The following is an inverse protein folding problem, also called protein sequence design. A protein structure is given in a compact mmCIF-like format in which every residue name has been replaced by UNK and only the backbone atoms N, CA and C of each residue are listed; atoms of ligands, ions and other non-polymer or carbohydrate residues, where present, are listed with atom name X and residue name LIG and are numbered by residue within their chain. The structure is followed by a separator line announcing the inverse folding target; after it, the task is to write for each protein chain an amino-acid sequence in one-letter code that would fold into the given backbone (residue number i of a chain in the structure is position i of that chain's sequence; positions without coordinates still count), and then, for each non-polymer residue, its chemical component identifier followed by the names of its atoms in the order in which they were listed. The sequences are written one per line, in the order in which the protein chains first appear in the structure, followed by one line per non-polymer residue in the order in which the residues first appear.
data_IF_622859504707
#
_entry.id   IF_622859504707
#
_cell.length_a   1.000
_cell.length_b   1.000
_cell.length_c   1.000
_cell.angle_alpha   90.00
_cell.angle_beta   90.00
_cell.angle_gamma   90.00
#
_symmetry.space_group_name_H-M   'P 1'
#
loop_
_entity.id
_entity.type
_entity.pdbx_description
1 polymer ?
#
# COMPACT_ATOMS: atom_id res chain seq x y z
N UNK A 1 7.12 -19.61 16.95
CA UNK A 1 5.57 -20.15 16.68
C UNK A 1 5.33 -21.41 15.61
N UNK A 2 4.34 -21.38 15.73
CA UNK A 2 4.27 -22.75 14.67
C UNK A 2 3.75 -21.79 13.21
N UNK A 3 4.23 -22.55 11.95
CA UNK A 3 3.39 -21.61 10.70
C UNK A 3 2.37 -21.60 10.75
N UNK A 4 1.25 -21.70 11.57
CA UNK A 4 0.01 -21.42 11.14
C UNK A 4 -0.15 -20.73 12.49
N UNK A 5 0.37 -19.85 13.13
CA UNK A 5 0.09 -19.20 14.12
C UNK A 5 0.69 -17.87 13.20
N UNK A 6 1.68 -18.10 12.68
CA UNK A 6 2.15 -16.88 12.11
C UNK A 6 1.44 -16.82 10.57
N UNK A 7 0.34 -17.66 10.49
CA UNK A 7 0.21 -17.37 9.03
C UNK A 7 -1.26 -16.71 9.21
N UNK A 8 -1.86 -17.09 10.88
CA UNK A 8 -3.13 -15.89 11.03
C UNK A 8 -2.67 -14.60 11.25
N UNK A 9 -1.11 -14.38 12.08
CA UNK A 9 -0.85 -13.18 12.33
C UNK A 9 -0.85 -12.51 11.64
N UNK A 10 -0.01 -13.10 9.94
CA UNK A 10 -0.47 -12.58 8.91
C UNK A 10 -1.66 -11.45 8.07
N UNK A 11 -2.74 -12.46 8.23
CA UNK A 11 -4.00 -12.80 7.75
C UNK A 11 -4.62 -11.40 8.49
N UNK A 12 -4.39 -11.60 9.87
CA UNK A 12 -5.19 -10.74 10.86
C UNK A 12 -4.50 -9.67 10.82
N UNK A 13 -3.47 -8.83 10.55
CA UNK A 13 -2.71 -7.79 9.71
C UNK A 13 -3.03 -7.34 8.41
N UNK A 14 -3.44 -8.06 7.54
CA UNK A 14 -3.62 -7.68 6.45
C UNK A 14 -5.01 -7.38 6.59
N UNK A 15 -6.49 -8.32 6.84
CA UNK A 15 -7.41 -7.94 7.02
C UNK A 15 -8.30 -7.07 7.67
N UNK A 16 -7.16 -6.46 8.32
CA UNK A 16 -7.84 -5.27 9.40
C UNK A 16 -8.29 -4.04 7.97
N UNK A 17 -7.56 -4.08 6.80
CA UNK A 17 -8.49 -3.30 5.92
C UNK A 17 -10.00 -3.44 5.24
N UNK A 18 -10.26 -4.65 5.68
CA UNK A 18 -11.78 -4.54 5.48
C UNK A 18 -12.89 -4.14 6.74
N UNK A 19 -11.98 -2.90 7.54
CA UNK A 19 -12.61 -2.17 8.06
C UNK A 19 -12.66 -0.95 7.92
N UNK A 20 -11.97 -0.24 7.08
CA UNK A 20 -11.98 0.88 6.13
C UNK A 20 -12.52 0.67 4.99
N UNK A 21 -12.81 -0.37 4.22
CA UNK A 21 -13.77 -0.41 3.13
C UNK A 21 -15.07 0.10 3.13
N UNK A 22 -16.24 -0.66 4.04
CA UNK A 22 -17.66 -0.11 4.28
C UNK A 22 -17.93 1.27 4.31
N UNK A 23 -16.96 2.30 4.41
CA UNK A 23 -17.25 3.58 4.25
C UNK A 23 -17.12 4.19 2.97
N UNK A 24 -16.96 3.10 1.81
CA UNK A 24 -17.22 3.41 0.23
C UNK A 24 -18.65 2.99 0.22
N UNK A 25 -19.39 2.33 1.21
CA UNK A 25 -20.68 2.06 0.48
C UNK A 25 -21.72 3.23 1.89
N UNK A 26 -21.09 4.31 2.93
CA UNK A 26 -21.85 5.02 3.62
C UNK A 26 -22.05 6.32 2.73
N UNK A 27 -23.43 6.68 2.90
CA UNK A 27 -24.02 7.80 2.14
C UNK A 27 -23.22 8.96 2.93
N UNK A 28 -22.39 8.94 2.88
CA UNK A 28 -21.55 10.26 4.00
C UNK A 28 -21.63 11.34 3.10
N UNK A 29 -22.90 12.20 3.65
CA UNK A 29 -23.26 13.80 3.00
C UNK A 29 -22.24 14.71 2.76
N UNK A 30 -21.25 14.51 3.80
CA UNK A 30 -20.39 15.38 3.67
C UNK A 30 -19.21 15.17 2.93
N UNK A 31 -19.00 15.41 2.10
CA UNK A 31 -17.32 15.40 0.99
C UNK A 31 -16.46 15.73 1.67
N UNK A 32 -16.62 16.70 2.31
CA UNK A 32 -15.02 17.32 3.24
C UNK A 32 -14.34 16.08 4.15
N UNK A 33 -15.74 15.21 5.07
CA UNK A 33 -14.74 13.93 5.78
C UNK A 33 -14.49 13.09 5.12
N UNK A 34 -14.82 13.14 3.48
CA UNK A 34 -14.21 11.80 2.60
C UNK A 34 -13.00 12.64 2.16
N UNK A 35 -12.82 13.51 1.54
CA UNK A 35 -11.40 14.43 1.47
C UNK A 35 -10.58 14.32 2.20
N UNK A 36 -10.91 14.14 3.94
CA UNK A 36 -10.08 14.53 4.78
C UNK A 36 -9.40 12.68 5.53
N UNK A 37 -10.49 12.27 5.00
CA UNK A 37 -9.65 10.46 5.11
C UNK A 37 -9.29 10.10 3.85
N UNK A 38 -9.33 10.73 2.70
CA UNK A 38 -8.37 10.08 1.49
C UNK A 38 -6.99 11.15 1.60
N UNK A 39 -6.78 12.49 2.73
CA UNK A 39 -5.73 13.04 2.72
C UNK A 39 -5.29 12.06 4.08
N UNK A 40 -5.82 11.65 4.88
CA UNK A 40 -5.26 10.77 6.19
C UNK A 40 -4.30 9.74 5.40
N UNK A 41 -5.34 9.18 4.67
CA UNK A 41 -4.21 8.02 3.80
C UNK A 41 -3.27 8.29 3.00
N UNK A 42 -3.61 9.52 2.55
CA UNK A 42 -2.36 9.85 1.82
C UNK A 42 -1.18 10.09 2.44
N UNK A 43 -1.34 11.05 3.66
CA UNK A 43 -0.28 11.59 4.48
C UNK A 43 0.21 10.00 5.24
N UNK A 44 -0.19 9.09 5.63
CA UNK A 44 0.00 7.93 6.65
C UNK A 44 1.22 6.93 5.36
N UNK A 45 0.42 7.15 4.12
CA UNK A 45 1.69 6.43 3.08
C UNK A 45 2.66 6.81 2.91
N UNK A 46 2.75 8.08 2.60
CA UNK A 46 3.68 8.83 2.70
C UNK A 46 4.66 9.10 3.89
N UNK A 47 4.39 9.00 5.27
CA UNK A 47 5.16 8.43 6.01
C UNK A 47 5.73 6.99 5.99
N UNK A 48 5.07 5.95 5.45
CA UNK A 48 5.56 4.91 5.25
C UNK A 48 6.27 4.32 4.00
N UNK A 49 6.06 5.44 2.65
CA UNK A 49 7.18 5.42 1.86
C UNK A 49 8.50 6.11 2.51
N UNK A 50 8.68 7.13 3.20
CA UNK A 50 10.21 7.68 3.91
C UNK A 50 10.51 6.63 4.56
N UNK A 51 9.92 5.89 5.75
CA UNK A 51 10.12 4.97 6.39
C UNK A 51 10.88 3.54 5.53
N UNK A 52 9.56 3.06 5.09
CA UNK A 52 10.62 1.90 3.57
C UNK A 52 11.83 2.33 2.68
N UNK A 53 11.88 3.11 2.35
CA UNK A 53 12.96 4.20 1.73
C UNK A 53 14.24 4.15 2.52
N UNK A 54 13.95 4.13 4.06
CA UNK A 54 15.01 4.17 5.06
C UNK A 54 15.68 3.12 5.44
N UNK A 55 14.68 2.33 5.86
CA UNK A 55 14.96 0.86 6.05
C UNK A 55 15.85 -0.11 5.04
N UNK A 56 15.44 0.57 3.52
CA UNK A 56 16.31 -0.43 2.54
C UNK A 56 17.36 0.33 1.97
N UNK A 57 17.74 1.75 2.13
CA UNK A 57 18.60 2.57 2.17
C UNK A 57 19.61 1.96 3.20
N UNK A 58 19.55 1.84 4.61
CA UNK A 58 20.05 1.30 5.61
C UNK A 58 21.03 -0.17 5.55
N UNK A 59 20.26 -0.93 4.89
CA UNK A 59 21.09 -1.82 4.40
C UNK A 59 21.49 -1.51 3.26
N UNK A 60 21.67 -0.53 2.09
CA UNK A 60 22.58 -0.37 1.16
C UNK A 60 23.70 0.23 1.50
N UNK A 61 23.52 0.82 2.75
CA UNK A 61 25.07 1.77 3.19
C UNK A 61 25.55 1.29 4.39
N UNK A 62 25.17 -0.41 4.75
CA UNK A 62 26.05 -0.82 5.55
C UNK A 62 26.40 -1.95 4.63
N UNK A 63 26.23 -2.41 3.66
CA UNK A 63 26.58 -3.00 2.55
C UNK A 63 28.08 -2.10 1.83
N UNK A 64 27.72 -0.87 1.41
CA UNK A 64 28.58 0.10 1.26
C UNK A 64 29.50 0.66 1.79
N UNK A 65 29.36 0.52 3.46
CA UNK A 65 30.40 0.46 4.49
C UNK A 65 31.44 -0.43 4.23
N UNK A 66 30.64 -1.96 4.63
CA UNK A 66 31.84 -3.49 4.56
C UNK A 66 32.40 -2.93 3.37
N UNK A 67 31.99 -2.74 2.14
CA UNK A 67 32.81 -2.89 0.94
C UNK A 67 34.29 -2.00 0.70
N UNK A 68 33.78 -0.39 1.28
CA UNK A 68 35.03 0.26 2.04
C UNK A 68 36.06 -0.37 2.25
N UNK A 69 35.63 -1.25 3.39
CA UNK A 69 36.88 -1.96 4.31
C UNK A 69 36.97 -3.32 4.18
N UNK A 70 36.78 -3.80 3.25
CA UNK A 70 37.04 -4.63 2.32
C UNK A 70 36.75 -5.98 2.07
N UNK A 71 35.30 -5.58 2.25
CA UNK A 71 34.53 -6.19 1.77
C UNK A 71 33.97 -6.52 0.38
N UNK A 72 32.84 -7.05 0.33
CA UNK A 72 32.40 -7.34 -1.44
C UNK A 72 31.22 -6.53 -2.15
N UNK A 73 32.49 -5.66 -3.63
CA UNK A 73 31.62 -4.54 -3.86
C UNK A 73 30.78 -5.38 -4.68
N UNK A 74 30.85 -6.85 -4.85
CA UNK A 74 29.62 -7.41 -5.87
C UNK A 74 28.14 -7.52 -5.08
N UNK A 75 28.78 -7.51 -3.85
CA UNK A 75 27.42 -8.07 -2.91
C UNK A 75 26.52 -6.29 -2.83
N UNK A 76 27.79 -5.12 -2.57
CA UNK A 76 26.98 -3.76 -2.78
C UNK A 76 26.18 -3.83 -3.90
N UNK A 77 26.76 -3.91 -5.28
CA UNK A 77 26.30 -3.64 -6.48
C UNK A 77 24.71 -4.49 -6.60
N UNK A 78 25.00 -6.05 -6.17
CA UNK A 78 23.75 -6.84 -6.11
C UNK A 78 22.54 -6.41 -5.52
N UNK A 79 22.49 -5.56 -4.38
CA UNK A 79 21.35 -4.95 -3.20
C UNK A 79 21.19 -3.62 -4.07
N UNK A 80 22.02 -3.00 -4.37
CA UNK A 80 21.92 -1.65 -5.63
C UNK A 80 21.08 -2.18 -6.67
N UNK A 81 21.53 -2.77 -7.28
CA UNK A 81 20.98 -3.54 -8.38
C UNK A 81 18.99 -4.01 -8.18
N UNK A 82 19.21 -5.09 -7.02
CA UNK A 82 17.55 -5.28 -6.78
C UNK A 82 16.84 -3.96 -5.98
N UNK A 83 17.84 -3.24 -5.37
CA UNK A 83 16.60 -1.60 -4.83
C UNK A 83 16.12 -1.04 -5.94
N UNK A 84 16.82 -0.55 -6.75
CA UNK A 84 16.32 0.24 -8.13
C UNK A 84 15.34 -0.49 -9.00
N UNK A 85 16.05 -2.51 -8.69
CA UNK A 85 14.71 -3.07 -9.81
C UNK A 85 13.53 -2.81 -9.25
N UNK A 86 13.53 -3.40 -8.16
CA UNK A 86 12.33 -3.37 -7.31
C UNK A 86 11.65 -1.84 -7.20
N UNK A 87 11.82 -0.71 -6.62
CA UNK A 87 11.23 0.63 -7.21
C UNK A 87 10.76 1.01 -8.35
N UNK A 88 11.68 0.39 -9.40
CA UNK A 88 11.14 0.65 -10.76
C UNK A 88 10.08 -0.37 -10.92
N UNK A 89 10.03 -1.80 -10.57
CA UNK A 89 9.03 -2.76 -11.04
C UNK A 89 7.52 -1.92 -10.42
N UNK A 90 7.91 -2.11 -8.77
CA UNK A 90 6.24 -1.30 -8.12
C UNK A 90 5.78 -0.22 -8.94
N UNK A 91 6.37 1.22 -8.98
CA UNK A 91 6.08 1.96 -9.93
C UNK A 91 5.55 1.57 -10.76
N UNK A 92 6.55 0.74 -12.07
CA UNK A 92 5.76 0.85 -13.76
C UNK A 92 4.90 0.13 -13.39
N UNK A 93 4.84 -1.28 -13.07
CA UNK A 93 3.72 -2.28 -12.96
C UNK A 93 2.14 -1.84 -12.74
N UNK A 94 1.90 -1.09 -11.68
CA UNK A 94 0.38 -0.27 -11.38
C UNK A 94 0.78 0.88 -13.47
N UNK A 95 1.43 1.23 -13.49
CA UNK A 95 1.34 2.36 -14.41
C UNK A 95 1.10 0.98 -15.95
N UNK A 96 1.39 0.35 -16.22
CA UNK A 96 1.81 -0.20 -17.43
C UNK A 96 0.68 -1.18 -17.38
N UNK A 97 0.28 -2.03 -16.45
CA UNK A 97 -0.90 -3.12 -16.09
C UNK A 97 -2.13 -2.23 -16.58
N UNK A 98 -2.81 -0.47 -15.71
CA UNK A 98 -3.72 0.10 -15.73
C UNK A 98 -3.28 0.70 -17.00
N UNK A 99 -2.44 1.37 -18.15
CA UNK A 99 -2.86 1.26 -19.35
C UNK A 99 -3.13 -0.05 -20.06
N UNK A 100 -2.93 -0.89 -19.76
CA UNK A 100 -3.24 -2.40 -20.65
C UNK A 100 -4.54 -2.09 -20.52
N UNK A 101 -5.21 -2.37 -19.47
CA UNK A 101 -6.92 -2.74 -18.71
C UNK A 101 -7.40 -1.83 -19.64
N UNK A 102 -6.87 -0.58 -19.69
CA UNK A 102 -7.81 0.65 -20.70
C UNK A 102 -7.80 0.19 -22.03
N UNK A 103 -6.70 -0.40 -22.32
CA UNK A 103 -6.62 0.16 -23.86
C UNK A 103 -7.85 -1.42 -24.19
N UNK A 104 -7.90 -1.98 -23.55
CA UNK A 104 -9.05 -3.29 -23.59
C UNK A 104 -10.44 -3.00 -23.70
N UNK A 105 -10.58 -1.41 -23.67
CA UNK A 105 -12.22 -0.79 -23.79
C UNK A 105 -12.71 -0.80 -24.91
N UNK A 106 -13.84 -1.17 -25.88
CA UNK A 106 -13.85 -0.90 -27.20
C UNK A 106 -14.16 0.84 -27.14
N UNK A 107 -14.21 0.91 -27.72
CA UNK A 107 -15.01 3.00 -28.18
C UNK A 107 -16.11 2.72 -28.40
N UNK A 108 -17.10 3.26 -28.09
CA UNK A 108 -18.49 3.16 -28.66
C UNK A 108 -19.01 4.81 -28.89
N UNK A 109 -19.45 4.63 -30.49
CA UNK A 109 -19.09 5.51 -31.14
C UNK A 109 -20.74 7.31 -30.81
N UNK A 110 -20.17 8.04 -31.43
CA UNK A 110 -20.75 9.05 -31.20
C UNK A 110 -22.81 9.45 -30.97
N UNK A 111 -22.94 9.53 -30.18
CA UNK A 111 -25.13 9.96 -30.06
C UNK A 111 -25.56 10.23 -28.55
N UNK A 112 -26.78 10.47 -28.52
CA UNK A 112 -27.02 10.56 -27.20
C UNK A 112 -27.22 10.05 -26.31
N UNK A 113 -26.43 8.59 -26.69
CA UNK A 113 -25.64 7.40 -25.91
C UNK A 113 -24.78 8.04 -24.83
N UNK A 114 -23.45 8.99 -25.38
CA UNK A 114 -22.58 9.96 -24.83
C UNK A 114 -23.16 10.20 -23.17
N UNK A 115 -23.59 10.57 -22.85
CA UNK A 115 -24.43 11.15 -21.64
C UNK A 115 -24.72 9.80 -20.51
N UNK A 116 -25.33 8.83 -20.69
CA UNK A 116 -25.32 8.07 -20.19
C UNK A 116 -23.99 7.03 -20.42
N UNK A 117 -23.24 7.36 -21.07
CA UNK A 117 -22.12 6.18 -21.30
C UNK A 117 -21.20 7.46 -20.58
N UNK A 118 -20.95 8.63 -20.18
CA UNK A 118 -20.03 9.30 -19.71
C UNK A 118 -20.61 8.91 -18.09
N UNK A 119 -21.70 9.07 -17.89
CA UNK A 119 -22.11 8.44 -16.73
C UNK A 119 -21.63 6.84 -15.87
N UNK A 120 -21.26 6.09 -16.78
CA UNK A 120 -21.04 4.23 -16.96
C UNK A 120 -19.37 4.70 -16.93
N UNK A 121 -19.12 5.35 -17.99
CA UNK A 121 -17.51 5.60 -18.25
C UNK A 121 -17.03 5.93 -16.78
N UNK A 122 -17.56 7.06 -16.51
CA UNK A 122 -16.59 7.95 -15.02
C UNK A 122 -17.07 6.53 -13.69
N UNK A 123 -18.14 6.52 -13.78
CA UNK A 123 -18.15 4.48 -12.92
C UNK A 123 -16.88 3.73 -13.08
N UNK A 124 -16.96 2.92 -14.00
CA UNK A 124 -15.96 2.09 -14.61
C UNK A 124 -14.29 2.78 -14.41
N UNK A 125 -14.59 3.88 -14.60
CA UNK A 125 -12.96 4.94 -14.56
C UNK A 125 -12.71 4.95 -12.90
N UNK A 126 -13.58 5.11 -11.88
CA UNK A 126 -13.84 4.83 -10.50
C UNK A 126 -13.18 3.80 -9.95
N UNK A 127 -13.85 2.57 -10.33
CA UNK A 127 -13.79 1.57 -9.95
C UNK A 127 -12.56 1.05 -10.76
N UNK A 128 -12.27 1.07 -11.78
CA UNK A 128 -10.55 0.67 -12.18
C UNK A 128 -9.48 1.49 -11.69
N UNK A 129 -9.39 2.85 -11.45
CA UNK A 129 -8.50 3.21 -10.44
C UNK A 129 -8.96 2.79 -8.58
N UNK A 130 -9.72 2.61 -7.79
CA UNK A 130 -9.84 2.07 -6.79
C UNK A 130 -9.35 1.07 -7.43
N UNK A 131 -9.13 -0.08 -7.74
CA UNK A 131 -9.00 -0.85 -8.02
C UNK A 131 -7.10 -1.46 -8.36
N UNK A 132 -6.85 -0.35 -9.21
CA UNK A 132 -5.12 0.02 -8.73
C UNK A 132 -4.57 0.19 -7.69
N UNK A 133 -5.36 1.16 -6.93
CA UNK A 133 -5.04 1.99 -5.39
C UNK A 133 -4.75 0.19 -4.70
N UNK A 134 -6.09 -0.52 -4.90
CA UNK A 134 -5.85 -1.63 -3.95
C UNK A 134 -4.85 -2.59 -4.38
N UNK A 135 -4.49 -2.65 -5.71
CA UNK A 135 -3.08 -3.29 -6.08
C UNK A 135 -2.18 -2.66 -5.51
N UNK A 136 -1.96 -1.65 -5.65
CA UNK A 136 -0.97 -0.69 -5.18
C UNK A 136 -0.48 -1.12 -3.63
N UNK A 137 -1.60 -0.81 -3.03
CA UNK A 137 -2.05 -1.54 -1.72
C UNK A 137 -0.71 -2.96 -1.53
N UNK A 138 -1.64 -3.83 -1.90
CA UNK A 138 -1.74 -4.97 -1.79
C UNK A 138 0.02 -5.44 -2.39
N UNK A 139 0.65 -4.80 -2.90
CA UNK A 139 1.93 -5.07 -3.63
C UNK A 139 2.63 -4.19 -2.26
N UNK A 140 2.95 -3.62 -1.62
CA UNK A 140 2.93 -3.28 0.19
C UNK A 140 2.89 -4.15 0.58
N UNK A 141 1.66 -4.28 1.28
CA UNK A 141 1.24 -5.03 2.16
C UNK A 141 1.44 -6.39 2.05
N UNK A 142 2.33 -6.66 0.72
CA UNK A 142 2.71 -8.09 0.37
C UNK A 142 4.36 -7.62 1.49
N UNK A 143 5.10 -6.84 1.17
CA UNK A 143 6.46 -6.67 2.09
C UNK A 143 6.23 -6.54 3.66
N UNK A 144 4.83 -5.95 4.10
CA UNK A 144 4.48 -5.96 5.21
C UNK A 144 4.22 -7.26 5.80
N UNK A 145 3.81 -8.52 5.08
CA UNK A 145 3.69 -10.00 5.56
C UNK A 145 5.15 -10.50 5.12
N UNK A 146 5.97 -10.20 4.39
CA UNK A 146 7.51 -10.37 4.45
C UNK A 146 8.09 -10.12 5.22
N UNK A 147 8.12 -8.98 6.48
CA UNK A 147 8.58 -8.64 7.46
C UNK A 147 8.28 -9.17 8.73
N UNK A 148 6.82 -9.15 8.89
CA UNK A 148 6.25 -10.33 9.66
C UNK A 148 6.93 -11.77 9.78
N UNK A 149 6.49 -12.15 8.96
CA UNK A 149 7.53 -13.69 8.11
C UNK A 149 8.76 -13.57 9.00
N UNK A 150 9.63 -12.89 8.61
CA UNK A 150 11.02 -12.41 8.86
C UNK A 150 11.48 -12.69 10.36
N UNK A 151 10.28 -11.58 10.92
CA UNK A 151 10.75 -11.52 12.47
C UNK A 151 10.09 -12.96 13.26
N UNK A 152 9.16 -14.08 12.61
CA UNK A 152 9.10 -15.01 13.21
C UNK A 152 9.51 -16.10 12.97
N UNK A 153 10.63 -15.65 11.86
CA UNK A 153 11.53 -16.69 11.49
C UNK A 153 12.55 -16.53 12.20
N UNK A 154 12.58 -15.86 12.80
CA UNK A 154 14.11 -15.50 13.62
C UNK A 154 13.64 -15.98 15.26
N UNK A 155 12.75 -15.95 15.15
CA UNK A 155 12.41 -16.39 16.71
C UNK A 155 12.04 -14.65 17.63
N UNK A 156 11.90 -13.84 16.77
CA UNK A 156 11.10 -12.77 17.29
C UNK A 156 9.95 -12.35 17.60
N UNK A 157 9.37 -12.80 18.21
CA UNK A 157 8.18 -13.01 18.51
C UNK A 157 7.49 -11.78 19.03
N UNK A 158 7.69 -10.95 20.08
CA UNK A 158 7.95 -9.08 20.07
C UNK A 158 7.60 -8.58 18.88
N UNK A 159 8.53 -8.73 17.93
CA UNK A 159 8.64 -7.81 16.82
C UNK A 159 7.80 -8.34 16.17
N UNK A 160 7.75 -9.15 15.51
CA UNK A 160 6.30 -9.90 14.78
C UNK A 160 4.81 -9.74 15.06
N UNK A 161 4.52 -9.48 16.93
CA UNK A 161 3.59 -9.26 17.07
C UNK A 161 3.17 -7.73 17.32
N UNK A 162 4.45 -7.08 17.43
CA UNK A 162 3.98 -5.59 17.21
C UNK A 162 4.15 -5.12 15.86
N UNK A 163 4.99 -5.99 14.96
CA UNK A 163 4.36 -5.14 13.20
C UNK A 163 3.09 -5.62 13.28
N UNK A 164 2.37 -7.01 13.42
CA UNK A 164 0.88 -6.91 13.28
C UNK A 164 0.06 -5.98 13.40
N UNK A 165 0.51 -5.37 14.57
CA UNK A 165 -0.45 -3.99 15.44
C UNK A 165 -0.19 -2.93 14.73
N UNK A 166 1.10 -2.56 14.27
CA UNK A 166 1.50 -1.30 13.42
C UNK A 166 0.74 -1.53 11.85
N UNK A 167 1.02 -2.82 11.70
CA UNK A 167 0.83 -2.65 10.15
C UNK A 167 -1.09 -2.98 10.48
N UNK A 168 -1.40 -3.66 10.58
CA UNK A 168 -2.84 -3.82 11.33
C UNK A 168 -3.65 -2.62 11.07
N UNK A 169 -2.92 -1.46 11.87
CA UNK A 169 -3.87 -0.04 12.47
C UNK A 169 -3.58 0.89 11.14
N UNK A 170 -2.98 0.83 10.70
CA UNK A 170 -2.83 1.57 8.76
C UNK A 170 -3.61 0.93 7.86
N UNK A 171 -3.31 -0.27 7.75
CA UNK A 171 -3.99 -1.12 6.78
C UNK A 171 -5.72 -0.62 6.56
N UNK A 172 -6.32 -0.44 8.56
CA UNK A 172 -7.46 0.02 8.40
C UNK A 172 -7.97 1.43 8.02
N UNK A 173 -6.74 2.13 7.76
CA UNK A 173 -7.10 3.14 7.15
C UNK A 173 -6.74 3.58 5.53
N UNK A 174 -5.57 2.42 5.30
CA UNK A 174 -5.69 2.37 3.81
C UNK A 174 -6.92 1.88 2.76
N UNK A 175 -8.12 1.26 3.38
CA UNK A 175 -9.34 1.09 3.08
C UNK A 175 -9.72 2.46 2.37
N UNK A 176 -9.64 3.25 3.34
CA UNK A 176 -10.04 5.18 2.51
C UNK A 176 -9.61 5.40 1.53
N UNK A 177 -8.07 4.97 1.19
CA UNK A 177 -7.88 5.50 -0.08
C UNK A 177 -8.32 4.70 -1.12
N UNK A 178 -8.62 3.30 -0.87
CA UNK A 178 -8.88 2.76 -1.90
C UNK A 178 -10.41 3.00 -2.24
N UNK A 179 -11.14 4.09 -1.48
CA UNK A 179 -12.69 4.03 -1.48
C UNK A 179 -12.82 5.76 -2.15
N UNK A 180 -11.13 6.41 -1.84
CA UNK A 180 -11.09 8.21 -2.29
C UNK A 180 -11.57 8.18 -3.67
N UNK A 181 -10.87 7.31 -4.76
CA UNK A 181 -11.98 7.85 -5.79
C UNK A 181 -13.22 7.42 -6.28
N UNK A 182 -14.09 6.39 -5.81
CA UNK A 182 -15.34 6.00 -5.52
C UNK A 182 -16.08 7.05 -5.11
N UNK A 183 -15.48 7.44 -4.14
CA UNK A 183 -16.45 9.14 -3.80
C UNK A 183 -16.14 10.24 -4.31
N UNK A 184 -14.94 10.01 -4.49
CA UNK A 184 -14.85 11.51 -6.07
C UNK A 184 -15.93 11.27 -6.82
N UNK A 185 -16.68 10.19 -7.41
CA UNK A 185 -17.36 9.90 -8.23
C UNK A 185 -18.51 9.22 -8.31
N UNK A 186 -19.19 9.84 -7.23
CA UNK A 186 -20.20 9.31 -6.45
C UNK A 186 -20.93 8.24 -6.97
N UNK A 187 -19.90 7.00 -6.65
CA UNK A 187 -19.92 5.33 -6.69
C UNK A 187 -19.99 5.06 -5.61
N UNK A 188 -20.85 4.27 -5.51
CA UNK A 188 -21.16 3.17 -4.36
C UNK A 188 -21.31 2.20 -5.23
N UNK A 189 -19.79 1.21 -5.00
CA UNK A 189 -19.69 -0.33 -4.91
C UNK A 189 -20.13 -1.39 -5.10
N UNK A 190 -20.42 -2.43 -5.39
CA UNK A 190 -21.02 -3.69 -4.75
C UNK A 190 -20.24 -4.36 -3.49
N UNK A 191 -20.78 -5.01 -2.54
CA UNK A 191 -20.46 -5.56 -1.61
C UNK A 191 -19.08 -6.76 -2.32
N UNK A 192 -19.67 -7.46 -3.32
CA UNK A 192 -18.35 -8.47 -3.87
C UNK A 192 -17.53 -7.36 -4.17
N UNK A 193 -17.64 -6.34 -4.78
CA UNK A 193 -16.60 -5.77 -5.29
C UNK A 193 -15.56 -5.11 -4.24
N UNK A 194 -16.14 -4.79 -3.08
CA UNK A 194 -15.49 -4.40 -1.79
C UNK A 194 -14.69 -5.57 -1.30
N UNK A 195 -15.11 -7.18 -1.54
CA UNK A 195 -14.28 -8.16 -1.20
C UNK A 195 -13.74 -8.18 -1.44
N UNK A 196 -13.44 -8.37 -2.99
CA UNK A 196 -12.35 -8.61 -3.89
C UNK A 196 -11.20 -7.26 -3.30
N UNK A 197 -12.08 -6.04 -3.83
CA UNK A 197 -10.79 -5.24 -3.34
C UNK A 197 -9.94 -5.12 -2.01
N UNK A 198 -10.46 -5.76 -1.00
CA UNK A 198 -10.12 -5.73 0.25
C UNK A 198 -9.06 -7.20 -0.11
N UNK A 199 -9.49 -8.24 -0.56
CA UNK A 199 -8.54 -9.62 -0.97
C UNK A 199 -7.49 -9.26 -1.56
N UNK A 200 -7.40 -8.47 -2.91
CA UNK A 200 -6.14 -8.17 -3.50
C UNK A 200 -5.34 -7.11 -3.01
N UNK A 201 -6.15 -6.13 -1.51
CA UNK A 201 -5.41 -5.64 -1.05
C UNK A 201 -4.76 -6.05 0.24
N UNK A 202 -5.18 -6.50 0.94
CA UNK A 202 -5.00 -7.25 2.33
C UNK A 202 -4.27 -8.44 2.64
N UNK A 203 -4.76 -9.58 1.15
CA UNK A 203 -4.59 -10.75 1.25
C UNK A 203 -3.16 -10.95 0.87
N UNK A 204 -2.38 -10.28 -0.06
CA UNK A 204 -0.69 -10.22 0.27
C UNK A 204 -0.43 -10.02 0.94
N UNK A 205 -0.72 -9.57 2.51
CA UNK A 205 0.00 -9.51 3.72
C UNK A 205 0.24 -11.31 3.90
N UNK A 206 -0.83 -11.50 4.21
CA UNK A 206 -1.01 -13.49 4.16
C UNK A 206 0.23 -14.25 3.49
N UNK A 207 0.47 -14.06 1.97
CA UNK A 207 1.06 -14.85 1.46
C UNK A 207 2.32 -13.93 1.73
N UNK A 208 2.99 -12.84 1.61
CA UNK A 208 3.88 -12.41 2.08
C UNK A 208 4.69 -12.77 3.87
N UNK A 209 3.41 -13.38 4.52
CA UNK A 209 4.11 -13.67 5.82
C UNK A 209 4.23 -15.33 5.56
N UNK A 210 3.95 -16.16 4.78
CA UNK A 210 4.29 -17.36 4.28
C UNK A 210 5.50 -17.38 4.17
N UNK A 211 5.54 -16.64 3.30
CA UNK A 211 6.91 -16.55 2.30
C UNK A 211 8.33 -16.07 3.08
N UNK A 212 7.82 -14.97 3.81
CA UNK A 212 8.97 -14.00 4.91
C UNK A 212 9.30 -15.44 5.91
N UNK A 213 8.32 -16.56 6.36
CA UNK A 213 8.84 -17.58 7.41
C UNK A 213 9.50 -18.63 6.66
N UNK A 214 9.60 -18.18 5.62
CA UNK A 214 10.19 -19.36 4.73
C UNK A 214 11.28 -19.60 4.19
N UNK A 215 11.81 -18.25 3.79
CA UNK A 215 12.73 -17.90 3.04
C UNK A 215 13.54 -16.57 3.61
N UNK A 216 14.64 -16.64 4.48
CA UNK A 216 15.45 -15.34 4.52
C UNK A 216 16.67 -14.62 3.57
N UNK A 217 16.05 -14.07 3.06
CA UNK A 217 17.37 -13.25 1.66
C UNK A 217 17.70 -12.03 1.80
N UNK A 218 18.20 -11.02 2.01
CA UNK A 218 18.79 -9.75 2.51
C UNK A 218 18.20 -9.31 0.78
N UNK A 219 18.95 -9.84 -0.63
CA UNK A 219 17.82 -9.53 -1.89
C UNK A 219 16.83 -9.38 -1.74
N UNK A 220 16.22 -10.42 -1.46
CA UNK A 220 14.56 -10.34 -1.73
C UNK A 220 14.09 -9.52 -0.57
N UNK A 221 14.69 -9.37 0.40
CA UNK A 221 13.84 -8.38 1.86
C UNK A 221 14.10 -6.34 0.78
N UNK A 222 15.36 -6.65 0.55
CA UNK A 222 15.84 -4.85 -0.08
C UNK A 222 14.69 -4.99 -1.50
N UNK A 223 14.62 -6.08 -2.33
CA UNK A 223 13.38 -5.99 -3.69
C UNK A 223 12.06 -5.79 -3.49
N UNK A 224 12.03 -6.53 -2.48
CA UNK A 224 10.16 -6.21 -2.13
C UNK A 224 10.24 -4.92 -1.13
N UNK A 225 10.87 -4.75 -0.25
CA UNK A 225 11.07 -3.40 0.32
C UNK A 225 10.61 -2.40 -0.62
N UNK A 226 11.36 -2.00 -1.93
CA UNK A 226 11.89 -0.98 -2.55
C UNK A 226 10.45 -1.06 -3.38
N UNK A 227 9.92 -2.26 -3.73
CA UNK A 227 8.40 -2.44 -4.98
C UNK A 227 7.95 -2.49 -4.32
N UNK A 228 7.61 -2.24 -2.93
CA UNK A 228 6.59 -1.40 -2.26
C UNK A 228 6.64 -0.14 -2.06
N UNK A 229 7.35 0.62 -2.11
CA UNK A 229 8.05 1.49 -1.63
C UNK A 229 7.52 2.49 -3.14
N UNK A 230 8.09 1.52 -4.48
CA UNK A 230 7.49 1.90 -5.88
C UNK A 230 5.91 2.25 -5.93
N UNK A 231 5.27 0.98 -5.29
CA UNK A 231 3.97 0.86 -5.41
C UNK A 231 3.13 2.24 -4.81
N UNK A 232 3.77 2.28 -3.40
CA UNK A 232 3.38 3.39 -2.33
C UNK A 232 3.37 5.22 -2.89
N UNK A 233 4.37 4.97 -4.73
CA UNK A 233 4.76 6.15 -4.73
C UNK A 233 3.53 6.39 -5.94
N UNK A 234 3.13 5.17 -6.40
CA UNK A 234 2.11 5.62 -7.40
C UNK A 234 0.87 5.77 -6.96
N UNK A 235 0.58 5.01 -5.40
CA UNK A 235 -0.50 5.19 -5.15
C UNK A 235 -1.01 6.61 -4.86
N UNK A 236 0.34 7.19 -3.70
CA UNK A 236 0.06 8.73 -3.76
C UNK A 236 -0.19 9.47 -4.27
N UNK A 237 0.40 9.35 -5.50
CA UNK A 237 0.46 10.17 -6.79
C UNK A 237 -1.41 10.17 -7.11
N UNK A 238 -1.87 9.07 -7.29
CA UNK A 238 -3.44 9.08 -7.51
C UNK A 238 -4.60 9.57 -6.37
N UNK A 239 -4.23 9.73 -4.97
CA UNK A 239 -5.00 10.09 -4.15
C UNK A 239 -4.71 11.49 -3.95
N UNK A 240 -3.42 11.94 -4.33
CA UNK A 240 -3.13 13.58 -4.02
C UNK A 240 -3.74 13.76 -5.44
N UNK A 241 -4.10 13.64 -6.77
CA UNK A 241 -4.67 13.63 -8.48
C UNK A 241 -6.54 13.59 -7.32
N UNK A 242 -6.84 12.48 -6.64
CA UNK A 242 -8.29 12.52 -6.12
C UNK A 242 -8.25 14.13 -5.37
N UNK A 243 -7.39 14.19 -4.16
CA UNK A 243 -7.94 14.86 -3.43
C UNK A 243 -8.00 16.42 -4.04
N UNK A 244 -7.06 17.09 -4.82
CA UNK A 244 -6.76 17.97 -5.70
C UNK A 244 -8.82 18.28 -6.50
N UNK A 245 -9.18 17.62 -7.18
CA UNK A 245 -9.99 17.53 -7.80
C UNK A 245 -11.63 17.60 -6.34
N UNK A 246 -10.88 17.67 -5.10
CA UNK A 246 -12.67 17.63 -4.56
C UNK A 246 -11.97 18.87 -3.29
N UNK A 247 -11.28 18.86 -2.47
CA UNK A 247 -10.14 20.05 -1.79
C UNK A 247 -8.81 19.73 -1.56
N UNK A 248 -8.47 21.03 -1.70
CA UNK A 248 -6.72 20.33 -1.65
C UNK A 248 -6.41 20.80 -0.26
N UNK A 249 -7.27 22.14 0.19
CA UNK A 249 -6.81 22.12 1.82
C UNK A 249 -7.29 21.12 2.43
N UNK A 250 -8.17 20.40 2.89
CA UNK A 250 -8.74 19.19 3.58
C UNK A 250 -7.91 18.25 3.21
N UNK A 251 -7.65 18.03 1.99
CA UNK A 251 -6.47 16.90 1.86
C UNK A 251 -4.74 17.54 2.10
N UNK A 252 -4.24 18.29 2.54
CA UNK A 252 -3.27 18.88 3.35
C UNK A 252 -3.37 18.49 5.02
N UNK A 253 -4.67 19.36 4.96
CA UNK A 253 -5.03 18.82 6.50
C UNK A 253 -4.68 17.28 6.78
N UNK A 254 -5.29 16.42 6.27
CA UNK A 254 -5.50 15.24 6.06
C UNK A 254 -4.18 14.69 5.99
N UNK A 255 -3.13 14.58 5.11
CA UNK A 255 -2.22 14.63 4.68
C UNK A 255 -0.82 14.70 6.35
N UNK A 256 -1.13 16.18 6.54
CA UNK A 256 -0.44 16.12 7.68
C UNK A 256 -0.70 15.52 8.88
N UNK A 257 -2.27 15.41 9.26
CA UNK A 257 -2.90 14.43 10.15
C UNK A 257 -2.61 12.61 9.96
N UNK A 258 -2.41 12.51 8.90
CA UNK A 258 -1.84 11.02 8.41
C UNK A 258 -0.66 10.73 8.58
N UNK A 259 0.34 11.58 8.29
CA UNK A 259 1.50 11.68 8.87
C UNK A 259 2.16 11.94 9.80
N UNK A 260 1.73 12.45 10.74
CA UNK A 260 1.85 12.45 11.93
C UNK A 260 1.19 10.88 12.94
N UNK A 261 0.04 10.59 12.43
CA UNK A 261 -0.23 9.43 12.77
C UNK A 261 0.49 7.87 12.73
N UNK A 262 1.48 8.33 11.87
CA UNK A 262 2.08 7.67 11.75
C UNK A 262 3.37 7.03 11.78
N UNK A 263 4.04 8.38 11.69
CA UNK A 263 4.95 8.62 12.74
C UNK A 263 4.85 9.04 14.38
N UNK A 264 3.68 8.77 14.77
CA UNK A 264 3.03 8.47 16.11
C UNK A 264 3.30 7.36 16.41
N UNK A 265 2.58 6.26 15.23
CA UNK A 265 2.36 4.82 15.95
C UNK A 265 4.17 4.21 15.62
N UNK A 266 4.98 4.97 14.94
CA UNK A 266 6.40 4.25 14.90
C UNK A 266 6.86 4.92 16.32
N UNK A 267 6.89 5.72 16.70
CA UNK A 267 7.58 5.97 17.99
C UNK A 267 6.76 5.63 19.05
N UNK A 268 5.54 5.26 19.30
CA UNK A 268 5.20 3.51 20.02
C UNK A 268 5.92 2.79 20.19
N UNK A 269 5.93 2.09 18.88
CA UNK A 269 6.40 0.55 18.56
C UNK A 269 8.10 1.08 18.96
N UNK A 270 8.91 2.09 18.97
CA UNK A 270 10.40 1.87 19.07
C UNK A 270 10.32 2.01 20.81
N UNK A 271 9.06 3.25 21.30
CA UNK A 271 9.21 2.71 22.72
C UNK A 271 8.18 1.87 23.15
N UNK A 272 7.86 0.95 22.81
CA UNK A 272 7.41 -0.62 23.19
C UNK A 272 8.97 -1.48 23.03
N UNK A 273 9.79 -0.99 22.95
CA UNK A 273 11.28 -1.84 22.33
C UNK A 273 11.49 -2.71 21.74
N UNK A 274 10.47 -2.34 20.58
CA UNK A 274 11.25 -2.76 19.18
C UNK A 274 12.24 -2.29 18.69
#
# INVERSE_FOLDING_TARGET
MSTADVAVLGAVAGFTIFLGLPIGRVEMQNVRVKTLLNGISAGILAFLLVDILANAGDVLDGSLAAAQHGGSWVRFAGLTLCYGFGLAVGLMSLLYVGKAVRRRRPSIGPGAMAFAETAVGRREEALHLAMTIAAGIGLHNFSEGLAIGQAAHADEVSLALLLVVGFGLHNATEGFGIVGPLVAADVRPAWSWLVLAGLVAGGPTFFGTLIGNSISSVYVFVAFLTLAAGAILYVIGELFSVGRRLSWEITLWGVLIGFLLGLGTELIIVAAGA
#
